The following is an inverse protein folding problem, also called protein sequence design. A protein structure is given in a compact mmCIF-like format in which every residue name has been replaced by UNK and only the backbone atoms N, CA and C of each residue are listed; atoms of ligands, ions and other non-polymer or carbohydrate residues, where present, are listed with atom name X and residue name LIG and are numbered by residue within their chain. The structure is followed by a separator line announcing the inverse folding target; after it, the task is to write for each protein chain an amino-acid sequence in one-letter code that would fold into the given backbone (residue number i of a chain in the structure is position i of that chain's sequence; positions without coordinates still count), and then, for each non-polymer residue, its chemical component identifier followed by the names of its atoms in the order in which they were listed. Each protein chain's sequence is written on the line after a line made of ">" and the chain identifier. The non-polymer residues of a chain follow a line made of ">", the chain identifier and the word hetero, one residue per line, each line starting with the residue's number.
data_IF_913552972304
#
_entry.id   IF_913552972304
#
_cell.length_a   1.000
_cell.length_b   1.000
_cell.length_c   1.000
_cell.angle_alpha   90.00
_cell.angle_beta   90.00
_cell.angle_gamma   90.00
#
_symmetry.space_group_name_H-M   'P 1'
#
loop_
_entity.id
_entity.type
_entity.pdbx_description
1 polymer ?
#
# COMPACT_ATOMS: atom_id res chain seq x y z
N UNK A 1 -1.24 15.21 -3.91
CA UNK A 1 -2.07 14.00 -2.90
C UNK A 1 -1.87 14.40 -1.50
N UNK A 2 -2.83 14.06 -0.67
CA UNK A 2 -2.94 14.27 0.60
C UNK A 2 -2.79 12.80 1.12
N UNK A 3 -2.97 12.42 2.27
CA UNK A 3 -2.67 11.17 3.27
C UNK A 3 -3.13 11.50 5.15
N UNK A 4 -4.02 10.78 5.45
CA UNK A 4 -4.37 11.15 6.47
C UNK A 4 -3.16 10.47 7.40
N UNK A 5 -3.04 11.29 8.73
CA UNK A 5 -1.98 10.72 9.43
C UNK A 5 -2.24 8.89 10.13
N UNK A 6 -3.55 8.92 10.01
CA UNK A 6 -3.90 7.56 11.10
C UNK A 6 -3.39 6.39 9.88
N UNK A 7 -3.82 7.26 8.83
CA UNK A 7 -3.53 5.57 7.59
C UNK A 7 -1.43 5.41 7.50
N UNK A 8 -1.00 6.51 7.66
CA UNK A 8 0.32 6.56 7.75
C UNK A 8 0.68 5.63 9.14
N UNK A 9 0.23 5.60 9.90
CA UNK A 9 0.39 4.77 11.80
C UNK A 9 0.17 3.59 11.58
N UNK A 10 -1.27 3.17 10.66
CA UNK A 10 -1.53 2.06 10.57
C UNK A 10 -1.08 1.18 9.46
N UNK A 11 -0.63 1.64 8.57
CA UNK A 11 0.31 1.07 7.65
C UNK A 11 1.71 0.66 8.09
N UNK A 12 2.11 1.35 8.78
CA UNK A 12 3.45 1.10 9.65
C UNK A 12 3.33 0.29 10.52
N UNK A 13 2.37 0.37 11.26
CA UNK A 13 1.63 -0.95 12.20
C UNK A 13 2.16 -2.14 12.14
N UNK A 14 1.12 -2.63 10.75
CA UNK A 14 0.80 -3.68 10.49
C UNK A 14 2.25 -4.26 9.41
N UNK A 15 3.17 -2.91 8.76
CA UNK A 15 4.32 -3.60 8.35
C UNK A 15 5.09 -4.54 9.64
N UNK A 16 5.07 -3.49 10.47
CA UNK A 16 6.05 -3.89 11.79
C UNK A 16 5.31 -5.51 11.96
N UNK A 17 4.05 -5.83 12.55
CA UNK A 17 3.51 -6.90 12.72
C UNK A 17 3.77 -8.36 11.79
N UNK A 18 4.22 -7.98 10.81
CA UNK A 18 3.91 -8.89 9.71
C UNK A 18 5.54 -9.47 9.50
N UNK A 19 6.46 -8.60 10.14
CA UNK A 19 7.77 -8.91 9.57
C UNK A 19 8.05 -10.34 10.12
N UNK A 20 8.73 -11.07 9.68
CA UNK A 20 9.95 -10.47 8.66
C UNK A 20 8.89 -11.01 7.35
N UNK A 21 7.46 -11.16 7.02
CA UNK A 21 6.48 -11.03 5.70
C UNK A 21 6.54 -9.89 5.25
N UNK A 22 6.08 -9.54 4.16
CA UNK A 22 5.16 -8.64 3.90
C UNK A 22 4.04 -8.63 4.64
N UNK A 23 3.76 -7.70 4.71
CA UNK A 23 2.27 -7.09 4.67
C UNK A 23 1.45 -6.42 3.09
N UNK A 24 0.74 -6.67 3.56
CA UNK A 24 -0.59 -5.93 1.99
C UNK A 24 -1.81 -5.33 2.62
N UNK A 25 -2.04 -4.71 1.77
CA UNK A 25 -3.86 -3.62 1.97
C UNK A 25 -3.64 -3.12 0.68
N UNK A 26 -4.90 -1.89 1.01
CA UNK A 26 -5.72 -1.49 0.04
C UNK A 26 -5.82 -0.37 1.02
N UNK A 27 -5.82 0.90 0.21
CA UNK A 27 -6.13 2.36 0.38
C UNK A 27 -7.37 2.80 -0.09
N UNK A 28 -8.27 3.38 0.61
CA UNK A 28 -9.47 4.11 0.72
C UNK A 28 -9.44 5.71 0.99
N UNK A 29 -10.42 6.19 0.13
CA UNK A 29 -10.72 7.56 -0.19
C UNK A 29 -11.09 8.05 -1.32
N UNK A 30 -10.66 9.56 -1.61
CA UNK A 30 -11.08 10.18 -3.12
C UNK A 30 -10.57 10.34 -3.97
N UNK A 31 -10.47 10.79 -4.64
CA UNK A 31 -9.21 10.84 -6.19
C UNK A 31 -8.31 12.04 -5.19
N UNK A 32 -6.85 11.89 -5.17
CA UNK A 32 -5.82 12.56 -4.55
C UNK A 32 -5.89 12.50 -3.06
N UNK A 33 -6.76 11.92 -2.46
CA UNK A 33 -7.14 11.85 -0.76
C UNK A 33 -7.35 10.57 -0.25
N UNK A 34 -6.16 9.88 0.33
CA UNK A 34 -5.76 8.71 1.27
C UNK A 34 -6.76 9.01 2.20
N UNK A 35 -7.88 8.38 2.93
CA UNK A 35 -8.76 8.84 4.29
C UNK A 35 -8.01 7.46 5.10
N UNK A 36 -8.12 6.33 4.31
CA UNK A 36 -8.65 4.98 5.65
C UNK A 36 -7.64 3.60 4.54
N UNK A 37 -7.00 2.90 5.32
CA UNK A 37 -6.82 1.75 5.08
C UNK A 37 -7.09 0.53 5.79
N UNK A 38 -7.38 -0.30 4.85
CA UNK A 38 -7.90 -1.92 5.11
C UNK A 38 -6.39 -2.99 5.06
N UNK A 39 -6.54 -3.63 6.00
CA UNK A 39 -5.49 -4.79 6.08
C UNK A 39 -6.06 -5.64 4.98
N UNK A 40 -5.45 -6.35 4.31
CA UNK A 40 -5.29 -7.78 3.39
C UNK A 40 -4.55 -8.75 3.85
N UNK A 41 -5.27 -10.28 3.88
CA UNK A 41 -4.20 -10.87 3.75
C UNK A 41 -2.96 -11.44 2.57
N UNK A 42 -1.86 -11.48 2.68
CA UNK A 42 -0.95 -12.17 2.05
C UNK A 42 -0.64 -13.19 1.88
N UNK A 43 -1.54 -13.93 0.39
CA UNK A 43 -1.43 -15.12 -0.40
C UNK A 43 -0.21 -15.52 -0.41
N UNK A 44 0.83 -15.09 -0.56
CA UNK A 44 1.89 -15.29 -0.89
C UNK A 44 3.13 -15.86 0.23
N UNK A 45 2.52 -15.48 1.39
CA UNK A 45 3.19 -15.65 2.71
C UNK A 45 4.95 -15.63 2.52
N UNK A 46 5.17 -14.42 2.27
CA UNK A 46 6.79 -14.30 1.65
C UNK A 46 7.48 -13.06 2.58
N UNK A 47 8.45 -12.88 2.24
CA UNK A 47 9.14 -11.52 2.86
C UNK A 47 10.10 -10.90 1.31
N UNK A 48 9.58 -11.46 0.25
CA UNK A 48 10.03 -10.21 -1.12
C UNK A 48 8.78 -10.73 -2.04
N UNK A 49 7.32 -10.87 -1.84
CA UNK A 49 6.25 -11.14 -2.76
C UNK A 49 5.26 -11.17 -1.80
N UNK A 50 4.08 -10.09 -2.28
CA UNK A 50 2.69 -10.49 -1.83
C UNK A 50 1.57 -10.72 -3.10
N UNK A 51 0.50 -10.85 -2.46
CA UNK A 51 -0.70 -11.32 -3.35
C UNK A 51 -2.27 -11.10 -2.54
N UNK A 52 -2.65 -10.35 -2.74
CA UNK A 52 -3.61 -9.91 -1.82
C UNK A 52 -4.82 -10.63 -2.14
N UNK A 53 -5.55 -11.48 -0.94
CA UNK A 53 -6.13 -12.30 -0.87
C UNK A 53 -7.55 -11.66 -1.73
N UNK A 54 -8.06 -12.42 -2.89
CA UNK A 54 -9.28 -11.66 -3.89
C UNK A 54 -10.30 -11.10 -2.41
N UNK A 55 -10.92 -12.07 -1.56
CA UNK A 55 -12.02 -11.84 -0.85
C UNK A 55 -11.56 -10.49 0.26
N UNK A 56 -10.49 -10.21 0.48
CA UNK A 56 -10.05 -9.12 1.25
C UNK A 56 -10.27 -7.93 0.15
N UNK A 57 -9.80 -8.29 -0.81
CA UNK A 57 -10.01 -7.18 -2.03
C UNK A 57 -11.84 -6.53 -2.38
N UNK A 58 -12.34 -7.56 -2.41
CA UNK A 58 -14.16 -7.27 -2.79
C UNK A 58 -14.69 -6.71 -1.43
N UNK A 59 -13.91 -7.07 -0.19
CA UNK A 59 -14.86 -6.64 1.41
C UNK A 59 -14.02 -4.91 1.32
N UNK A 60 -13.29 -5.06 0.85
CA UNK A 60 -12.32 -3.46 0.84
C UNK A 60 -13.53 -2.55 -0.25
N UNK A 61 -13.47 -3.09 -1.01
CA UNK A 61 -14.29 -2.56 -2.42
C UNK A 61 -15.78 -2.06 -1.95
N UNK A 62 -16.24 -3.08 -1.29
CA UNK A 62 -17.73 -2.97 -0.67
C UNK A 62 -17.66 -2.12 0.28
N UNK A 63 -17.01 -1.92 1.44
CA UNK A 63 -16.97 -1.22 2.61
C UNK A 63 -16.32 0.67 2.02
N UNK A 64 -15.47 0.53 1.12
CA UNK A 64 -15.54 1.84 0.48
C UNK A 64 -16.77 2.48 0.34
N UNK A 65 -17.33 2.17 -1.06
CA UNK A 65 -17.91 2.87 -1.45
C UNK A 65 -19.71 2.82 -0.66
N UNK A 66 -19.71 1.80 0.46
CA UNK A 66 -20.70 2.08 1.61
C UNK A 66 -20.44 3.22 2.19
N UNK A 67 -18.98 3.81 1.93
CA UNK A 67 -18.64 5.40 3.32
C UNK A 67 -18.60 6.21 1.93
N UNK A 68 -18.98 6.23 0.48
CA UNK A 68 -18.65 7.29 -0.28
C UNK A 68 -17.47 7.15 -0.69
N UNK A 69 -16.52 6.31 -0.63
CA UNK A 69 -14.86 6.24 -1.06
C UNK A 69 -14.97 5.36 -2.13
N UNK A 70 -13.68 5.37 -2.27
CA UNK A 70 -13.02 4.27 -3.63
C UNK A 70 -12.26 3.67 -3.11
N UNK A 71 -11.71 3.02 -3.64
CA UNK A 71 -9.78 1.76 -3.74
C UNK A 71 -9.39 2.65 -4.52
N UNK A 72 -8.33 3.94 -3.48
CA UNK A 72 -7.44 4.55 -4.82
C UNK A 72 -6.52 3.97 -5.06
N UNK A 73 -6.07 3.30 -3.91
CA UNK A 73 -4.75 2.60 -4.08
C UNK A 73 -4.40 1.31 -3.57
N UNK A 74 -2.87 0.67 -3.46
CA UNK A 74 -2.44 -0.80 -2.52
C UNK A 74 -1.57 -0.23 -2.14
N UNK A 75 -0.90 -1.10 -0.78
CA UNK A 75 0.25 -1.30 -0.42
C UNK A 75 0.62 -2.15 0.70
N UNK A 76 1.98 -2.54 0.21
CA UNK A 76 3.00 -3.50 0.73
C UNK A 76 3.89 -2.93 1.37
N UNK A 77 4.39 -3.53 1.86
CA UNK A 77 5.78 -3.84 3.14
C UNK A 77 6.97 -4.21 2.21
N UNK A 78 8.59 -3.89 2.34
CA UNK A 78 9.76 -4.53 2.12
C UNK A 78 10.37 -4.65 3.35
N UNK A 79 9.74 -5.64 4.40
CA UNK A 79 10.70 -6.02 5.64
C UNK A 79 12.06 -5.32 5.91
N UNK A 80 13.01 -5.67 4.57
CA UNK A 80 14.54 -5.28 4.87
C UNK A 80 15.01 -4.58 4.01
N UNK A 81 14.50 -4.00 3.55
CA UNK A 81 14.90 -3.18 2.24
C UNK A 81 14.20 -1.27 1.99
N UNK A 82 14.74 -0.82 1.42
CA UNK A 82 13.76 0.97 1.07
C UNK A 82 12.93 0.32 0.53
N UNK A 83 11.69 1.49 0.79
CA UNK A 83 10.19 1.63 -0.20
C UNK A 83 10.23 1.89 -1.40
N UNK A 84 11.12 1.21 -2.18
CA UNK A 84 11.10 1.60 -3.79
C UNK A 84 10.47 0.08 -4.23
N UNK A 85 10.01 0.06 -5.85
CA UNK A 85 9.52 -0.81 -6.12
C UNK A 85 10.47 -1.99 -6.58
N UNK A 86 10.29 -3.09 -6.24
CA UNK A 86 11.07 -4.26 -6.97
C UNK A 86 10.75 -4.39 -8.85
N UNK A 87 11.60 -5.17 -8.92
CA UNK A 87 11.48 -5.85 -10.38
C UNK A 87 10.03 -6.59 -10.04
N UNK A 88 9.52 -7.17 -9.37
CA UNK A 88 8.23 -8.19 -9.13
C UNK A 88 7.08 -6.66 -8.91
N UNK A 89 7.47 -6.34 -8.31
CA UNK A 89 6.37 -5.47 -7.74
C UNK A 89 5.88 -4.32 -9.43
N UNK A 90 6.73 -4.17 -10.07
CA UNK A 90 6.55 -3.76 -11.60
C UNK A 90 6.25 -4.55 -12.41
N UNK A 91 6.79 -5.72 -12.24
CA UNK A 91 6.25 -7.13 -13.45
C UNK A 91 4.77 -7.60 -12.77
N UNK A 92 3.94 -7.44 -11.75
CA UNK A 92 3.02 -7.41 -11.21
C UNK A 92 1.93 -6.85 -11.39
N UNK A 93 2.50 -5.58 -11.32
CA UNK A 93 1.62 -4.76 -11.16
C UNK A 93 0.02 -4.61 -12.04
N UNK A 94 -0.86 -4.42 -11.20
CA UNK A 94 -2.15 -4.46 -11.90
C UNK A 94 -2.94 -3.07 -11.49
N UNK A 95 -3.81 -2.42 -11.95
CA UNK A 95 -4.70 -1.25 -11.35
C UNK A 95 -3.85 -0.09 -11.67
N UNK A 96 -3.84 0.42 -12.77
CA UNK A 96 -2.37 1.54 -13.31
C UNK A 96 -3.24 3.03 -13.06
N UNK A 97 -4.98 2.66 -12.67
CA UNK A 97 -5.36 4.20 -12.10
C UNK A 97 -5.14 4.50 -10.79
N UNK A 98 -4.57 3.15 -9.69
CA UNK A 98 -3.96 3.42 -8.57
C UNK A 98 -2.50 3.61 -8.33
N UNK A 99 -2.57 4.03 -7.02
CA UNK A 99 -1.19 4.92 -6.59
C UNK A 99 -0.80 3.61 -5.48
N UNK A 100 0.37 3.17 -5.45
CA UNK A 100 0.89 1.94 -4.50
C UNK A 100 2.28 2.68 -3.72
N UNK A 101 1.83 2.31 -2.55
CA UNK A 101 2.36 3.04 -1.03
C UNK A 101 2.91 2.07 -0.54
N UNK A 102 4.57 1.86 -0.42
CA UNK A 102 5.35 0.65 0.19
C UNK A 102 6.22 1.54 1.27
N UNK A 103 6.19 0.32 2.29
CA UNK A 103 6.54 0.66 3.62
C UNK A 103 7.95 -0.16 3.43
N UNK A 104 8.94 0.79 3.35
CA UNK A 104 10.34 0.17 3.90
C UNK A 104 11.18 -0.18 4.67
N UNK A 105 12.23 -0.40 5.15
CA UNK A 105 13.00 -0.26 6.74
C UNK A 105 14.34 -0.21 6.43
N UNK A 106 14.94 0.85 6.96
CA UNK A 106 16.53 1.52 7.03
C UNK A 106 16.76 1.93 8.32
N UNK A 107 17.43 0.68 8.46
CA UNK A 107 18.18 0.46 10.43
C UNK A 107 17.18 0.52 11.45
N UNK A 108 16.24 -0.25 10.97
CA UNK A 108 14.84 -0.12 12.02
C UNK A 108 13.91 0.93 11.41
N UNK A 109 14.26 1.69 11.00
CA UNK A 109 13.26 2.79 10.78
C UNK A 109 12.53 2.58 9.51
N UNK A 110 10.85 2.92 9.97
CA UNK A 110 9.99 2.75 8.75
C UNK A 110 10.28 3.94 7.97
N UNK A 111 10.14 3.85 6.66
CA UNK A 111 9.55 4.98 6.05
C UNK A 111 8.20 4.41 4.84
N UNK A 112 7.67 5.83 4.85
CA UNK A 112 6.82 5.36 3.30
C UNK A 112 6.85 6.10 2.44
N UNK A 113 6.74 5.89 1.27
CA UNK A 113 6.47 6.19 -0.19
C UNK A 113 5.43 5.67 -0.93
N UNK A 114 5.06 6.64 -2.42
CA UNK A 114 3.85 6.18 -2.63
C UNK A 114 4.46 6.56 -3.97
N UNK A 115 3.72 5.82 -5.13
CA UNK A 115 4.06 5.63 -6.80
C UNK A 115 2.77 5.05 -7.70
N UNK A 116 3.03 5.82 -8.78
CA UNK A 116 2.11 5.64 -10.11
C UNK A 116 3.10 4.71 -10.97
N UNK A 117 2.29 3.64 -11.36
CA UNK A 117 2.92 2.46 -12.32
C UNK A 117 2.61 2.71 -13.41
N UNK A 118 3.10 2.93 -14.48
CA UNK A 118 2.67 2.81 -16.24
C UNK A 118 3.88 2.14 -16.66
N UNK A 119 3.42 1.73 -17.88
CA UNK A 119 4.64 0.93 -18.36
C UNK A 119 5.73 0.34 -17.91
N UNK A 120 5.81 0.02 -17.03
CA UNK A 120 6.86 -1.17 -16.40
C UNK A 120 7.85 0.22 -15.64
N UNK A 121 7.08 1.24 -15.49
CA UNK A 121 7.69 2.24 -14.89
C UNK A 121 7.35 2.85 -14.11
N UNK A 122 7.83 3.28 -12.51
CA UNK A 122 7.38 4.10 -11.22
C UNK A 122 7.66 5.13 -11.44
N UNK A 123 6.49 6.12 -10.76
CA UNK A 123 6.88 7.71 -10.52
C UNK A 123 6.59 7.64 -9.05
N UNK A 124 7.73 8.41 -8.62
CA UNK A 124 7.51 8.79 -7.18
C UNK A 124 6.18 9.91 -7.05
N UNK A 125 5.24 10.01 -6.42
CA UNK A 125 4.07 11.19 -6.10
C UNK A 125 4.62 11.74 -4.75
N UNK A 126 4.20 13.12 -4.68
CA UNK A 126 4.67 13.98 -3.59
C UNK A 126 3.50 13.59 -2.54
N UNK A 127 3.97 13.33 -1.77
CA UNK A 127 2.32 13.20 -0.81
C UNK A 127 2.74 14.52 0.50
N UNK A 128 1.29 14.95 0.80
CA UNK A 128 1.32 15.69 2.32
C UNK A 128 0.63 14.94 3.24
N UNK A 129 1.45 14.62 4.16
CA UNK A 129 0.33 14.21 5.32
C UNK A 129 -0.56 15.46 6.43
N UNK A 130 -2.32 14.60 6.47
CA UNK A 130 -2.81 15.71 6.95
C UNK A 130 -3.40 14.83 8.57
N UNK A 131 -3.68 15.80 9.74
CA UNK A 131 -4.10 15.86 10.53
C UNK A 131 -5.25 14.46 10.76
#
# INVERSE_FOLDING_TARGET
>A
MTIAQSVVVDVIAHARECQPRECCGLLLGTSGDIVASVRARNLADSSTRFLIDPKSHIEARRAARNQGMEVVGFYHSHPHSQAYPSATDLAEANYPECVHLIVGFVDSNAEIRIFSYAGGHATELSVVKRA
#
